data_IF_764808254898
#
_entry.id   IF_764808254898
#
_cell.length_a   1.000
_cell.length_b   1.000
_cell.length_c   1.000
_cell.angle_alpha   90.00
_cell.angle_beta   90.00
_cell.angle_gamma   90.00
#
_symmetry.space_group_name_H-M   'P 1'
#
loop_
_entity.id
_entity.type
_entity.pdbx_description
1 polymer ?
#
# COMPACT_ATOMS: atom_id res chain seq x y z
N UNK A 1 -2.72 16.00 4.21
CA UNK A 1 -0.84 15.62 4.37
C UNK A 1 -0.09 15.72 5.28
N UNK A 2 0.26 14.62 5.41
CA UNK A 2 0.59 14.22 7.32
C UNK A 2 1.92 14.48 6.57
N UNK A 3 2.82 15.57 6.44
CA UNK A 3 3.97 16.08 7.18
C UNK A 3 3.89 17.40 6.93
N UNK A 4 3.19 18.42 7.72
CA UNK A 4 3.21 20.05 7.56
C UNK A 4 5.34 20.19 8.57
N UNK A 5 5.87 20.92 7.73
CA UNK A 5 7.36 21.48 8.19
C UNK A 5 7.47 21.49 9.63
N UNK A 6 8.46 21.27 9.60
CA UNK A 6 9.64 22.16 9.71
C UNK A 6 10.41 20.59 10.08
N UNK A 7 9.86 19.59 11.05
CA UNK A 7 10.79 18.59 11.31
C UNK A 7 10.75 17.34 10.83
N UNK A 8 11.31 17.92 9.17
CA UNK A 8 11.80 16.97 8.17
C UNK A 8 12.79 15.78 8.90
N UNK A 9 13.74 16.42 9.71
CA UNK A 9 14.90 15.80 10.56
C UNK A 9 14.28 14.63 11.00
N UNK A 10 13.24 14.17 11.84
CA UNK A 10 12.66 13.05 12.29
C UNK A 10 12.26 11.86 11.49
N UNK A 11 11.86 12.31 10.33
CA UNK A 11 11.31 11.03 9.74
C UNK A 11 12.72 9.99 9.01
N UNK A 12 13.69 10.53 9.34
CA UNK A 12 15.31 9.44 9.18
C UNK A 12 15.07 8.31 9.33
N UNK A 13 14.15 7.72 9.73
CA UNK A 13 14.08 5.92 10.30
C UNK A 13 12.67 5.65 8.89
N UNK A 14 12.11 6.10 8.30
CA UNK A 14 11.01 5.24 7.41
C UNK A 14 11.59 4.70 6.53
N UNK A 15 11.65 3.46 6.01
CA UNK A 15 11.56 2.46 5.49
C UNK A 15 10.83 2.34 4.45
N UNK A 16 11.19 1.79 2.69
CA UNK A 16 10.02 1.25 2.15
C UNK A 16 9.74 0.23 2.85
N UNK A 17 8.02 0.38 2.14
CA UNK A 17 7.35 -0.93 2.75
C UNK A 17 6.52 -0.03 4.20
N UNK A 18 7.05 0.95 4.56
CA UNK A 18 6.07 1.46 6.44
C UNK A 18 4.73 2.08 5.44
N UNK A 19 3.83 2.13 6.68
CA UNK A 19 2.08 2.47 6.47
C UNK A 19 2.48 3.98 7.03
N UNK A 20 2.39 5.11 6.11
CA UNK A 20 2.47 6.55 6.43
C UNK A 20 1.29 6.81 6.63
N UNK A 21 0.05 6.65 5.87
CA UNK A 21 -1.38 6.52 6.14
C UNK A 21 -1.96 5.13 6.53
N UNK A 22 -2.64 4.77 7.78
CA UNK A 22 -3.19 3.73 7.70
C UNK A 22 -4.67 4.08 7.06
N UNK A 23 -5.44 2.50 6.83
CA UNK A 23 -6.64 2.55 6.90
C UNK A 23 -7.76 2.81 7.83
N UNK A 24 -9.23 3.31 7.46
CA UNK A 24 -10.04 3.19 8.37
C UNK A 24 -10.34 1.95 9.06
N UNK A 25 -10.63 2.12 10.48
CA UNK A 25 -10.78 0.98 11.28
C UNK A 25 -11.96 0.14 10.83
N UNK A 26 -12.92 0.67 10.44
CA UNK A 26 -13.87 0.19 9.18
C UNK A 26 -14.69 0.85 8.31
N UNK A 27 -15.09 -0.13 7.01
CA UNK A 27 -15.78 0.45 6.44
C UNK A 27 -16.72 -0.26 6.03
N UNK A 28 -18.38 0.17 4.96
CA UNK A 28 -19.01 -0.83 4.62
C UNK A 28 -19.03 -0.86 2.62
N UNK A 29 -19.51 -1.94 2.36
CA UNK A 29 -19.66 -2.30 0.93
C UNK A 29 -19.86 -0.94 -0.11
N UNK A 30 -19.36 -0.65 -1.07
CA UNK A 30 -18.99 0.49 -1.85
C UNK A 30 -18.91 1.40 -1.49
N UNK A 31 -17.62 1.47 -0.15
CA UNK A 31 -16.69 2.35 0.02
C UNK A 31 -15.46 2.54 -0.95
N UNK A 32 -14.86 3.52 -0.69
CA UNK A 32 -13.40 3.56 -1.09
C UNK A 32 -12.56 3.48 0.23
N UNK A 33 -11.46 2.42 0.44
CA UNK A 33 -10.32 2.42 1.14
C UNK A 33 -9.16 2.76 0.61
N UNK A 34 -8.79 3.20 1.09
CA UNK A 34 -7.41 3.57 1.15
C UNK A 34 -6.14 3.19 2.26
N UNK A 35 -5.10 3.31 1.66
CA UNK A 35 -3.52 3.26 2.05
C UNK A 35 -2.70 3.64 1.89
N UNK A 36 -1.48 4.60 2.35
CA UNK A 36 -0.14 4.82 1.88
C UNK A 36 0.92 4.62 2.49
N UNK A 37 1.66 3.70 1.56
CA UNK A 37 2.95 3.25 2.45
C UNK A 37 3.97 4.01 1.69
N UNK A 38 5.28 4.29 2.26
CA UNK A 38 6.62 4.51 1.71
C UNK A 38 6.75 3.37 0.45
N UNK A 39 6.98 4.32 -0.59
CA UNK A 39 6.72 3.19 -2.01
C UNK A 39 8.20 3.18 -2.58
N UNK A 40 8.64 2.46 -3.55
CA UNK A 40 9.58 2.92 -4.48
C UNK A 40 8.80 2.78 -5.66
N UNK A 41 10.35 3.65 -6.82
CA UNK A 41 9.39 3.99 -7.96
C UNK A 41 9.21 2.14 -9.13
N UNK A 42 7.91 2.46 -9.49
CA UNK A 42 7.61 1.13 -10.37
C UNK A 42 8.27 0.64 -11.30
N UNK A 43 9.18 1.73 -12.21
CA UNK A 43 10.09 1.28 -12.95
C UNK A 43 11.28 0.80 -13.12
N UNK A 44 11.37 0.14 -11.24
CA UNK A 44 12.73 -0.56 -10.76
C UNK A 44 12.44 -1.80 -11.31
N UNK A 45 11.27 -2.35 -11.16
CA UNK A 45 10.67 -3.68 -11.58
C UNK A 45 9.08 -3.45 -11.81
N UNK A 46 8.83 -3.91 -13.39
CA UNK A 46 7.51 -3.84 -14.14
C UNK A 46 6.28 -4.85 -13.12
N UNK A 47 7.00 -6.08 -12.21
CA UNK A 47 6.27 -6.88 -11.80
C UNK A 47 5.17 -7.52 -12.26
N UNK A 48 5.72 -8.18 -13.82
CA UNK A 48 4.57 -8.47 -14.90
C UNK A 48 3.94 -9.92 -14.15
N UNK A 49 2.81 -10.19 -14.29
CA UNK A 49 1.86 -11.58 -13.56
C UNK A 49 1.87 -11.62 -12.35
N UNK A 50 2.47 -10.46 -11.31
CA UNK A 50 2.44 -10.80 -10.04
C UNK A 50 2.23 -9.23 -9.05
N UNK A 51 2.06 -8.47 -9.50
CA UNK A 51 1.49 -7.04 -9.22
C UNK A 51 2.08 -6.56 -7.92
N UNK A 52 1.76 -4.95 -8.01
CA UNK A 52 1.89 -4.32 -6.48
C UNK A 52 1.21 -4.30 -5.66
N UNK A 53 0.11 -5.30 -5.43
CA UNK A 53 -1.07 -4.71 -4.69
C UNK A 53 -2.08 -6.19 -3.94
N UNK A 54 -2.33 -6.55 -3.05
CA UNK A 54 -3.15 -7.39 -2.78
C UNK A 54 -3.94 -6.74 -1.57
N UNK A 55 -5.32 -6.96 -1.82
CA UNK A 55 -5.95 -6.98 -0.46
C UNK A 55 -6.43 -8.95 -0.42
N UNK A 56 -6.29 -8.79 1.10
CA UNK A 56 -6.41 -10.00 1.80
C UNK A 56 -7.49 -9.47 2.81
N UNK A 57 -8.08 -10.99 3.16
CA UNK A 57 -9.41 -10.92 3.89
C UNK A 57 -8.72 -12.35 4.69
N UNK A 58 -9.17 -11.90 6.27
CA UNK A 58 -8.53 -13.07 7.07
C UNK A 58 -9.41 -14.23 6.86
N UNK A 59 -8.93 -15.37 6.90
CA UNK A 59 -9.97 -16.68 7.55
C UNK A 59 -10.11 -17.04 8.34
N UNK A 60 -9.08 -16.74 9.80
CA UNK A 60 -9.23 -17.39 10.69
C UNK A 60 -7.80 -18.23 10.88
N UNK A 61 -7.23 -18.75 12.13
CA UNK A 61 -5.92 -19.28 12.27
C UNK A 61 -4.91 -18.45 11.79
N UNK A 62 -4.95 -17.39 11.85
CA UNK A 62 -3.73 -16.53 11.30
C UNK A 62 -3.50 -16.43 9.72
N UNK A 63 -4.67 -17.22 9.14
CA UNK A 63 -4.43 -17.43 7.74
C UNK A 63 -5.18 -15.67 6.56
N UNK A 64 -4.70 -15.61 6.04
CA UNK A 64 -5.29 -14.99 4.68
C UNK A 64 -4.87 -14.99 3.57
N UNK A 65 -6.31 -14.50 3.00
CA UNK A 65 -6.80 -15.22 1.35
C UNK A 65 -6.99 -13.71 0.53
N UNK A 66 -6.08 -13.86 -0.59
CA UNK A 66 -5.92 -12.95 -1.59
C UNK A 66 -7.44 -12.83 -2.36
N UNK A 67 -8.13 -11.46 -2.25
CA UNK A 67 -9.34 -11.15 -2.99
C UNK A 67 -9.42 -10.40 -3.73
N UNK A 68 -8.60 -9.52 -3.85
CA UNK A 68 -8.20 -8.35 -5.02
C UNK A 68 -6.81 -8.32 -5.32
N UNK A 69 -6.11 -7.68 -6.50
CA UNK A 69 -5.59 -7.19 -6.92
C UNK A 69 -5.20 -6.30 -7.92
N UNK A 70 -4.35 -5.66 -7.82
CA UNK A 70 -4.29 -4.43 -8.94
C UNK A 70 -4.77 -4.53 -10.76
N UNK A 71 -4.87 -5.62 -10.48
CA UNK A 71 -5.60 -6.08 -12.16
C UNK A 71 -7.07 -5.98 -11.88
N UNK A 72 -8.09 -5.95 -10.93
CA UNK A 72 -8.90 -6.08 -10.42
C UNK A 72 -9.71 -4.67 -11.05
N UNK A 73 -10.77 -4.39 -11.03
CA UNK A 73 -11.50 -3.05 -11.87
C UNK A 73 -11.89 -2.82 -10.43
N UNK A 74 -11.99 -3.09 -9.48
CA UNK A 74 -12.24 -2.34 -7.99
C UNK A 74 -11.16 -1.83 -7.42
N UNK A 75 -9.49 -1.94 -7.93
CA UNK A 75 -8.74 -1.56 -7.29
C UNK A 75 -7.63 -0.15 -7.90
N UNK A 76 -7.01 0.31 -7.32
CA UNK A 76 -5.96 1.49 -7.95
C UNK A 76 -5.28 0.99 -7.15
N UNK A 77 -3.78 1.52 -8.14
CA UNK A 77 -2.45 1.50 -7.73
C UNK A 77 -1.41 3.14 -8.13
N UNK A 78 -1.56 3.78 -7.05
CA UNK A 78 -1.21 5.40 -7.39
C UNK A 78 0.25 5.32 -6.90
N UNK A 79 1.58 5.60 -7.60
CA UNK A 79 2.59 6.19 -7.01
C UNK A 79 2.95 7.73 -7.28
N UNK A 80 3.37 8.42 -6.44
CA UNK A 80 4.02 9.70 -6.79
C UNK A 80 5.24 10.08 -6.09
N UNK A 81 5.83 11.01 -6.36
CA UNK A 81 7.38 11.41 -5.48
C UNK A 81 6.57 12.38 -4.41
N UNK A 82 7.44 12.48 -3.17
CA UNK A 82 6.61 13.43 -2.49
C UNK A 82 8.44 14.12 -1.86
N UNK A 83 8.16 16.00 -1.89
CA UNK A 83 9.21 16.01 -1.09
C UNK A 83 10.09 17.05 -2.12
N UNK A 84 9.53 16.99 -3.78
CA UNK A 84 10.11 17.69 -4.52
C UNK A 84 10.51 16.77 -5.63
N UNK A 85 10.65 17.06 -6.93
CA UNK A 85 11.43 16.69 -8.13
C UNK A 85 12.75 15.97 -8.06
N UNK A 86 13.51 16.08 -6.77
CA UNK A 86 14.77 15.64 -6.66
C UNK A 86 14.89 14.62 -5.52
N UNK A 87 13.36 14.83 -4.49
CA UNK A 87 13.15 13.76 -3.85
C UNK A 87 13.66 12.71 -3.95
N UNK A 88 14.18 11.58 -3.50
CA UNK A 88 14.39 10.20 -3.45
C UNK A 88 13.38 9.51 -2.26
N UNK A 89 12.39 10.24 -1.95
CA UNK A 89 11.05 9.56 -1.33
C UNK A 89 10.13 9.73 -2.12
N UNK A 90 9.37 8.51 -2.29
CA UNK A 90 7.94 8.27 -3.06
C UNK A 90 6.96 7.50 -1.76
N UNK A 91 6.00 7.61 -2.25
CA UNK A 91 4.50 7.36 -1.66
C UNK A 91 3.33 6.33 -2.87
N UNK A 92 3.27 5.51 -2.34
CA UNK A 92 2.08 4.61 -2.92
C UNK A 92 1.23 4.69 -2.29
N UNK A 93 -0.54 5.04 -3.04
CA UNK A 93 -1.76 4.64 -2.50
C UNK A 93 -2.16 3.54 -3.25
N UNK A 94 -2.41 2.40 -2.08
CA UNK A 94 -3.42 1.18 -3.07
C UNK A 94 -4.90 1.63 -2.27
N UNK A 95 -5.59 1.78 -3.24
CA UNK A 95 -6.84 1.70 -3.22
C UNK A 95 -8.33 0.50 -3.52
N UNK A 96 -9.03 0.32 -2.67
CA UNK A 96 -9.84 -0.58 -2.72
C UNK A 96 -11.06 -0.04 -2.85
N UNK A 97 -12.13 -0.10 -3.65
CA UNK A 97 -13.42 0.23 -3.97
C UNK A 97 -14.41 -0.98 -3.66
N UNK A 98 -14.57 -1.67 -2.27
CA UNK A 98 -15.36 -2.42 -1.46
C UNK A 98 -16.63 -2.92 -2.76
N UNK A 99 -16.81 -4.12 -3.13
CA UNK A 99 -17.80 -4.85 -3.79
C UNK A 99 -19.21 -4.29 -3.19
N UNK A 100 -20.23 -4.38 -3.97
CA UNK A 100 -21.57 -4.14 -3.17
C UNK A 100 -21.71 -6.35 -2.44
N UNK A 101 -21.13 -6.41 -2.89
CA UNK A 101 -21.22 -8.31 -2.82
C UNK A 101 -20.42 -8.55 -1.40
N UNK A 102 -19.40 -7.82 -1.26
CA UNK A 102 -18.12 -7.86 -0.16
C UNK A 102 -18.83 -9.23 0.80
N UNK A 103 -18.24 -10.18 1.45
CA UNK A 103 -18.04 -10.76 2.69
C UNK A 103 -18.04 -10.18 3.45
N UNK A 104 -18.78 -9.97 4.58
CA UNK A 104 -18.04 -9.50 5.99
C UNK A 104 -16.98 -9.88 6.72
N UNK A 105 -15.88 -8.95 7.31
CA UNK A 105 -14.47 -9.81 7.88
C UNK A 105 -13.91 -8.57 8.01
N UNK A 106 -12.56 -9.34 8.25
CA UNK A 106 -11.02 -8.33 8.35
C UNK A 106 -10.84 -8.71 6.92
N UNK A 107 -9.84 -7.15 6.47
CA UNK A 107 -9.11 -6.90 5.42
C UNK A 107 -7.92 -6.28 6.04
N UNK A 108 -6.77 -6.71 4.75
CA UNK A 108 -5.84 -5.68 4.86
C UNK A 108 -5.30 -5.30 3.83
N UNK A 109 -4.25 -4.56 3.62
CA UNK A 109 -3.61 -4.09 2.02
C UNK A 109 -2.53 -4.87 2.98
N UNK A 110 -1.81 -5.35 1.17
CA UNK A 110 -0.17 -5.39 0.74
C UNK A 110 0.24 -5.25 -0.29
N UNK A 111 0.89 -4.20 0.32
CA UNK A 111 2.24 -3.65 -1.31
C UNK A 111 3.35 -4.55 -1.08
N UNK A 112 3.69 -4.66 -2.23
CA UNK A 112 4.47 -4.83 -2.93
C UNK A 112 5.72 -4.39 -3.69
N UNK A 113 6.86 -4.04 -4.13
CA UNK A 113 7.28 -2.86 -4.78
C UNK A 113 9.22 -3.16 -4.91
N UNK A 114 9.65 -2.77 -5.53
CA UNK A 114 11.10 -3.06 -5.72
C UNK A 114 11.82 -2.13 -5.44
N UNK A 115 13.11 -2.02 -4.71
CA UNK A 115 13.61 -0.48 -3.72
C UNK A 115 14.77 -0.77 -4.31
N UNK A 116 15.24 0.71 -5.43
CA UNK A 116 17.22 0.59 -5.72
C UNK A 116 17.62 1.41 -4.16
N UNK A 117 18.39 0.74 -4.26
CA UNK A 117 19.54 1.21 -3.18
C UNK A 117 20.81 2.26 -4.04
N UNK A 118 21.34 3.19 -3.21
CA UNK A 118 22.40 4.08 -3.94
C UNK A 118 23.60 3.57 -4.86
N UNK A 119 23.89 2.37 -4.44
CA UNK A 119 24.46 0.85 -5.39
C UNK A 119 23.71 0.87 -6.15
N UNK A 120 22.77 0.97 -6.49
CA UNK A 120 21.91 0.99 -8.27
C UNK A 120 21.28 -0.36 -7.79
N UNK A 121 22.26 -1.29 -6.93
CA UNK A 121 20.76 -2.77 -6.52
C UNK A 121 19.63 -2.92 -6.02
N UNK A 122 18.73 -3.26 -7.40
CA UNK A 122 17.76 -3.53 -6.57
C UNK A 122 16.99 -4.64 -5.69
N UNK A 123 15.98 -4.43 -4.73
CA UNK A 123 15.92 -5.70 -3.72
C UNK A 123 14.02 -5.53 -3.29
N UNK A 124 13.62 -6.50 -3.26
CA UNK A 124 12.25 -6.59 -3.35
C UNK A 124 11.91 -6.06 -1.80
N UNK A 125 10.62 -5.39 -1.88
CA UNK A 125 10.05 -5.02 -0.41
C UNK A 125 8.60 -5.79 -0.64
N UNK A 126 8.15 -4.99 1.11
CA UNK A 126 6.67 -5.61 1.05
C UNK A 126 6.17 -4.38 2.65
N UNK A 127 4.88 -4.07 2.22
CA UNK A 127 4.50 -3.78 3.28
C UNK A 127 3.20 -4.21 3.74
N UNK A 128 2.49 -4.35 4.79
CA UNK A 128 1.55 -4.65 5.18
C UNK A 128 0.67 -4.00 5.67
N UNK A 129 -0.83 -3.24 5.92
CA UNK A 129 -1.40 -2.32 6.63
C UNK A 129 -1.90 -3.05 7.69
N UNK A 130 -2.66 -2.40 8.87
CA UNK A 130 -3.61 -2.72 10.05
C UNK A 130 -4.22 -3.28 9.51
N UNK A 131 -5.32 -4.26 9.90
CA UNK A 131 -6.74 -4.93 9.94
C UNK A 131 -7.76 -4.11 10.15
N UNK A 132 -8.39 -3.86 8.94
CA UNK A 132 -9.68 -3.02 9.04
C UNK A 132 -10.99 -3.62 8.74
N UNK A 133 -12.07 -3.65 9.17
CA UNK A 133 -13.58 -4.60 9.41
C UNK A 133 -14.82 -4.05 8.56
N UNK A 134 -14.86 -5.07 7.53
CA UNK A 134 -16.37 -4.49 6.58
C UNK A 134 -17.17 -5.15 7.18
N UNK A 135 -18.35 -4.59 7.32
CA UNK A 135 -19.33 -5.07 8.41
C UNK A 135 -20.44 -4.82 6.59
#
# INVERSE_FOLDING_TARGET
SPCPLPDAALCLSDKFGDVVLAPPASAGPGDVVMVTFRGAHPRNNLRVGTGYMEVQRNQGGGEWAIVARDWDPETRFRWRRVGGGLSPMSEVDLIWRIPADVTPGTYRFVYHGDAKSLGGVIKPISGTSAGFVVN
#
